data_IF_532417967626
#
_entry.id   IF_532417967626
#
_cell.length_a   1.000
_cell.length_b   1.000
_cell.length_c   1.000
_cell.angle_alpha   90.00
_cell.angle_beta   90.00
_cell.angle_gamma   90.00
#
_symmetry.space_group_name_H-M   'P 1'
#
loop_
_entity.id
_entity.type
_entity.pdbx_description
1 polymer ?
#
# COMPACT_ATOMS: atom_id res chain seq x y z
N UNK A 1 -27.87 22.12 -75.14
CA UNK A 1 -26.88 23.12 -74.19
C UNK A 1 -27.37 22.10 -72.81
N UNK A 2 -25.98 21.41 -72.26
CA UNK A 2 -26.27 20.72 -71.02
C UNK A 2 -25.13 21.23 -69.90
N UNK A 3 -26.25 21.54 -68.68
CA UNK A 3 -25.79 21.90 -67.56
C UNK A 3 -25.25 20.82 -66.70
N UNK A 4 -23.37 20.71 -66.45
CA UNK A 4 -22.90 19.83 -65.64
C UNK A 4 -23.24 20.22 -64.60
N UNK A 5 -23.84 19.69 -63.57
CA UNK A 5 -23.82 19.84 -61.91
C UNK A 5 -22.61 18.88 -61.11
N UNK A 6 -21.65 19.79 -60.64
CA UNK A 6 -20.84 19.20 -59.97
C UNK A 6 -21.14 19.37 -58.43
N UNK A 7 -21.29 17.82 -57.66
CA UNK A 7 -21.25 17.45 -56.43
C UNK A 7 -19.94 17.65 -56.00
N UNK A 8 -19.64 18.23 -54.63
CA UNK A 8 -19.13 18.72 -54.01
C UNK A 8 -19.60 17.60 -52.77
N UNK A 9 -18.57 16.85 -51.90
CA UNK A 9 -18.74 15.83 -51.73
C UNK A 9 -17.95 16.81 -49.66
N UNK A 10 -18.74 16.81 -48.89
CA UNK A 10 -18.31 17.41 -47.67
C UNK A 10 -17.74 16.14 -46.82
N UNK A 11 -16.73 15.75 -46.51
CA UNK A 11 -16.52 14.79 -45.56
C UNK A 11 -15.69 15.35 -44.25
N UNK A 12 -17.10 14.58 -43.25
CA UNK A 12 -16.82 15.54 -42.13
C UNK A 12 -16.19 14.65 -40.61
N UNK A 13 -14.87 14.40 -40.59
CA UNK A 13 -14.24 13.57 -40.26
C UNK A 13 -14.57 13.86 -38.53
N UNK A 14 -14.85 12.90 -38.16
CA UNK A 14 -15.41 12.75 -36.72
C UNK A 14 -14.01 12.61 -36.05
N UNK A 15 -13.90 13.24 -35.02
CA UNK A 15 -13.00 13.35 -33.98
C UNK A 15 -13.31 12.72 -32.95
N UNK A 16 -12.64 11.46 -32.09
CA UNK A 16 -13.36 10.40 -31.19
C UNK A 16 -12.70 10.95 -30.51
N UNK A 17 -12.83 11.61 -29.15
CA UNK A 17 -12.45 11.88 -28.02
C UNK A 17 -12.46 10.58 -27.37
N UNK A 18 -11.54 10.12 -26.79
CA UNK A 18 -11.17 8.81 -25.98
C UNK A 18 -11.26 9.39 -24.69
N UNK A 19 -12.36 8.50 -24.45
CA UNK A 19 -12.70 8.91 -22.65
C UNK A 19 -11.68 7.85 -21.67
N UNK A 20 -10.96 8.74 -21.38
CA UNK A 20 -9.75 7.38 -20.29
C UNK A 20 -10.81 7.47 -18.87
N UNK A 21 -11.68 6.27 -18.94
CA UNK A 21 -12.33 5.66 -18.13
C UNK A 21 -11.49 5.17 -17.01
N UNK A 22 -11.61 6.04 -15.58
CA UNK A 22 -11.25 5.96 -14.17
C UNK A 22 -11.31 4.70 -14.24
N UNK A 23 -10.75 3.01 -13.89
CA UNK A 23 -11.38 2.27 -13.56
C UNK A 23 -11.30 2.18 -11.98
N UNK A 24 -12.04 2.34 -11.10
CA UNK A 24 -12.77 2.05 -9.94
C UNK A 24 -12.71 0.92 -9.62
N UNK A 25 -11.74 -0.19 -10.12
CA UNK A 25 -11.90 -1.36 -9.35
C UNK A 25 -11.57 -1.74 -7.60
N UNK A 26 -12.11 -2.39 -7.19
CA UNK A 26 -11.31 -3.29 -5.93
C UNK A 26 -10.02 -3.29 -5.87
N UNK A 27 -9.38 -2.72 -5.68
CA UNK A 27 -7.75 -3.07 -5.00
C UNK A 27 -7.94 -3.58 -3.65
N UNK A 28 -7.22 -4.96 -3.49
CA UNK A 28 -7.66 -6.05 -2.26
C UNK A 28 -6.19 -5.86 -1.83
N UNK A 29 -6.31 -5.63 -0.33
CA UNK A 29 -4.66 -5.79 0.19
C UNK A 29 -3.91 -7.17 -0.57
N UNK A 30 -3.01 -6.69 -0.43
CA UNK A 30 -1.53 -7.37 -1.11
C UNK A 30 -0.43 -7.48 -0.28
N UNK A 31 0.83 -7.73 -0.18
CA UNK A 31 1.47 -8.48 0.48
C UNK A 31 2.70 -8.99 -0.18
N UNK A 32 4.00 -8.19 -0.60
CA UNK A 32 5.08 -9.23 -1.29
C UNK A 32 6.23 -8.35 -0.86
N UNK A 33 6.84 -9.60 -1.33
CA UNK A 33 8.59 -9.66 -0.63
C UNK A 33 9.01 -8.31 -1.39
N UNK A 34 10.11 -8.09 -0.05
CA UNK A 34 11.06 -7.31 -0.43
C UNK A 34 12.44 -7.64 -0.50
N UNK A 35 13.47 -7.18 -0.75
CA UNK A 35 15.16 -7.93 -0.72
C UNK A 35 15.38 -7.40 0.57
N UNK A 36 16.02 -8.71 0.91
CA UNK A 36 16.71 -8.66 2.38
C UNK A 36 15.65 -9.47 3.57
N UNK A 37 16.05 -10.15 4.43
CA UNK A 37 16.04 -11.54 5.35
C UNK A 37 14.75 -11.09 6.00
N UNK A 38 13.25 -11.05 5.78
CA UNK A 38 12.07 -11.16 6.50
C UNK A 38 11.41 -9.18 6.00
N UNK A 39 12.10 -8.99 4.99
CA UNK A 39 11.00 -7.46 4.80
C UNK A 39 10.28 -7.81 3.53
N UNK A 40 9.36 -7.15 3.44
CA UNK A 40 8.03 -6.94 2.79
C UNK A 40 7.48 -5.54 2.76
N UNK A 41 6.42 -5.58 1.93
CA UNK A 41 5.81 -4.34 1.49
C UNK A 41 4.09 -4.60 1.72
N UNK A 42 3.76 -3.81 2.77
CA UNK A 42 2.35 -4.35 2.26
C UNK A 42 1.66 -3.14 1.43
N UNK A 43 0.85 -3.33 0.01
CA UNK A 43 0.49 -2.47 -1.09
C UNK A 43 -1.20 -2.26 -0.26
N UNK A 44 -1.21 -0.81 -0.43
CA UNK A 44 -2.60 -0.44 -0.10
C UNK A 44 -3.47 -1.36 -0.64
N UNK A 45 -4.83 -0.66 0.25
CA UNK A 45 -6.48 -1.87 -0.83
C UNK A 45 -7.28 -0.78 0.11
N UNK A 46 -8.36 -1.34 -0.22
CA UNK A 46 -9.97 -0.43 0.02
C UNK A 46 -9.98 -1.02 1.15
N UNK A 47 -10.12 0.06 1.91
CA UNK A 47 -10.45 0.22 3.33
C UNK A 47 -9.16 0.79 4.29
N UNK A 48 -9.34 0.80 5.52
CA UNK A 48 -8.98 1.52 6.57
C UNK A 48 -7.80 1.75 6.93
N UNK A 49 -6.62 3.33 6.64
CA UNK A 49 -5.70 3.29 7.90
C UNK A 49 -4.67 2.83 8.21
N UNK A 50 -3.81 3.33 9.46
CA UNK A 50 -2.77 2.45 9.44
C UNK A 50 -2.68 1.20 10.10
N UNK A 51 -3.94 0.98 10.82
CA UNK A 51 -4.06 -0.36 11.64
C UNK A 51 -4.34 -1.26 10.97
N UNK A 52 -4.81 -1.07 9.42
CA UNK A 52 -4.72 -2.27 8.63
C UNK A 52 -3.74 -2.36 7.80
N UNK A 53 -3.04 -1.60 7.94
CA UNK A 53 -1.46 -2.02 7.29
C UNK A 53 -0.56 -2.99 8.00
N UNK A 54 -0.74 -2.48 9.45
CA UNK A 54 -0.31 -3.17 10.53
C UNK A 54 -1.29 -4.48 10.85
N UNK A 55 -2.44 -4.73 10.56
CA UNK A 55 -2.97 -6.20 10.21
C UNK A 55 -2.38 -6.74 9.52
N UNK A 56 -2.25 -6.65 8.58
CA UNK A 56 -2.39 -7.36 7.05
C UNK A 56 -0.32 -7.71 7.15
N UNK A 57 0.72 -6.99 7.78
CA UNK A 57 2.06 -6.94 8.17
C UNK A 57 1.75 -8.05 9.28
N UNK A 58 0.90 -8.29 9.91
CA UNK A 58 0.61 -9.49 11.10
C UNK A 58 0.99 -10.57 10.76
N UNK A 59 -0.72 -10.91 9.58
CA UNK A 59 -0.92 -11.94 8.86
C UNK A 59 0.36 -12.19 8.09
N UNK A 60 1.13 -11.47 7.22
CA UNK A 60 2.01 -11.87 6.63
C UNK A 60 3.09 -12.41 7.31
N UNK A 61 3.45 -11.89 8.61
CA UNK A 61 4.84 -11.92 9.74
C UNK A 61 4.00 -13.57 10.29
N UNK A 62 3.00 -13.72 10.69
CA UNK A 62 2.43 -14.87 11.06
C UNK A 62 2.18 -16.02 10.77
N UNK A 63 1.76 -16.07 9.13
CA UNK A 63 1.61 -17.23 8.05
C UNK A 63 2.74 -17.08 7.28
N UNK A 64 3.13 -16.62 6.23
CA UNK A 64 4.16 -16.75 5.29
C UNK A 64 5.78 -16.52 6.19
N UNK A 65 5.94 -15.96 6.95
CA UNK A 65 7.18 -16.11 7.47
C UNK A 65 7.23 -16.35 8.85
N UNK A 66 6.25 -17.42 9.12
CA UNK A 66 6.03 -18.20 10.48
C UNK A 66 6.81 -17.60 11.76
N UNK A 67 6.66 -16.28 11.87
CA UNK A 67 7.03 -15.40 13.06
C UNK A 67 6.28 -15.52 13.93
N UNK A 68 7.08 -15.05 15.27
CA UNK A 68 6.26 -15.52 16.83
C UNK A 68 5.65 -13.90 17.54
N UNK A 69 4.76 -13.81 18.28
CA UNK A 69 4.09 -13.04 18.55
C UNK A 69 5.02 -12.05 19.04
N UNK A 70 6.13 -11.85 19.69
CA UNK A 70 6.66 -11.41 20.74
C UNK A 70 7.98 -10.71 19.50
N UNK A 71 8.05 -11.19 18.34
CA UNK A 71 9.13 -10.55 17.66
C UNK A 71 8.67 -8.86 17.66
N UNK A 72 9.21 -8.13 16.72
CA UNK A 72 8.87 -6.81 16.38
C UNK A 72 9.13 -6.20 15.44
N UNK A 73 8.22 -5.66 14.60
CA UNK A 73 7.95 -5.44 12.92
C UNK A 73 8.70 -4.10 12.64
N UNK A 74 9.37 -3.69 11.99
CA UNK A 74 9.86 -2.30 11.95
C UNK A 74 9.26 -2.00 10.60
N UNK A 75 9.00 -0.52 10.85
CA UNK A 75 8.95 -0.25 9.23
C UNK A 75 10.12 0.52 8.94
N UNK A 76 10.74 -0.03 7.73
CA UNK A 76 11.88 -0.31 6.61
C UNK A 76 11.35 1.68 5.80
N UNK A 77 10.11 0.95 5.26
CA UNK A 77 9.94 2.12 4.41
C UNK A 77 8.82 2.75 4.52
N UNK A 78 8.87 4.19 5.25
CA UNK A 78 7.48 4.74 5.00
C UNK A 78 6.25 4.64 4.61
N UNK A 79 4.92 4.80 4.34
CA UNK A 79 3.79 4.65 3.32
C UNK A 79 4.32 6.15 1.99
N UNK A 80 4.10 5.30 1.12
CA UNK A 80 4.39 5.62 -0.45
C UNK A 80 4.78 4.92 -1.20
N UNK A 81 5.38 5.32 -2.80
CA UNK A 81 4.93 4.51 -4.10
C UNK A 81 5.27 2.97 -3.71
N UNK A 82 4.69 2.24 -4.08
CA UNK A 82 4.93 0.72 -3.81
C UNK A 82 6.43 0.43 -4.42
N UNK A 83 7.13 -0.41 -3.84
CA UNK A 83 8.45 -0.87 -4.83
C UNK A 83 8.22 -2.30 -5.68
N UNK A 84 6.69 -2.73 -5.80
CA UNK A 84 6.91 -3.69 -6.18
C UNK A 84 5.48 -3.99 -7.12
N UNK A 85 4.80 -3.33 -7.33
CA UNK A 85 3.54 -2.77 -7.48
C UNK A 85 3.48 -1.28 -8.20
N UNK A 86 3.73 -1.33 -9.55
CA UNK A 86 3.03 0.12 -10.18
C UNK A 86 2.21 0.64 -9.60
N UNK A 87 1.96 2.01 -9.72
CA UNK A 87 0.64 3.10 -9.60
C UNK A 87 -0.05 2.67 -8.55
N UNK A 88 0.80 1.97 -6.94
CA UNK A 88 0.12 1.86 -5.61
C UNK A 88 1.46 2.56 -5.08
N UNK A 89 0.50 2.70 -3.45
CA UNK A 89 1.23 2.71 -2.26
C UNK A 89 1.56 1.55 -2.06
N UNK A 90 2.33 1.57 -0.78
CA UNK A 90 2.48 0.38 0.35
C UNK A 90 3.58 1.19 1.62
N UNK A 91 3.31 0.27 2.48
CA UNK A 91 4.45 0.68 3.99
C UNK A 91 5.50 -0.78 3.87
N UNK A 92 6.58 -0.30 3.72
CA UNK A 92 7.46 -1.75 3.85
C UNK A 92 7.97 -2.00 5.16
N UNK A 93 7.84 -2.98 5.77
CA UNK A 93 8.31 -3.66 6.54
C UNK A 93 9.43 -4.51 6.82
N UNK A 94 10.04 -4.58 7.77
CA UNK A 94 10.58 -5.64 8.59
C UNK A 94 10.64 -6.34 9.49
N UNK A 95 11.41 -7.97 9.66
CA UNK A 95 11.13 -9.01 10.96
C UNK A 95 13.42 -8.82 11.67
N UNK A 96 13.92 -7.97 10.39
CA UNK A 96 15.53 -8.14 10.60
C UNK A 96 15.73 -6.78 10.63
N UNK A 97 15.64 -5.75 11.45
CA UNK A 97 16.22 -4.67 11.26
C UNK A 97 17.61 -4.27 11.17
N UNK A 98 18.09 -3.44 10.50
CA UNK A 98 19.37 -3.12 10.56
C UNK A 98 19.58 -2.12 11.58
N UNK A 99 20.92 -1.34 11.63
CA UNK A 99 20.86 -0.48 13.12
C UNK A 99 20.61 1.10 12.44
N UNK A 100 20.42 1.46 11.44
CA UNK A 100 19.81 2.63 11.13
C UNK A 100 18.22 2.62 11.68
N UNK A 101 17.52 1.44 11.11
CA UNK A 101 16.74 1.11 11.80
C UNK A 101 15.90 1.10 13.17
N UNK A 102 16.90 0.63 13.85
CA UNK A 102 16.79 0.34 15.56
C UNK A 102 17.47 1.71 15.72
N UNK A 103 18.38 2.53 15.02
CA UNK A 103 18.29 3.96 15.96
C UNK A 103 17.43 4.93 15.54
N UNK A 104 16.29 4.45 14.52
CA UNK A 104 15.55 5.49 14.42
C UNK A 104 14.08 4.56 15.16
N UNK A 105 14.51 3.56 15.80
CA UNK A 105 13.32 2.88 16.52
C UNK A 105 12.54 4.31 17.34
N UNK A 106 11.32 4.24 17.23
CA UNK A 106 9.77 4.64 18.19
C UNK A 106 9.18 3.66 18.29
N UNK A 107 8.25 3.88 18.92
CA UNK A 107 6.51 3.22 19.50
C UNK A 107 5.64 3.84 19.82
N UNK A 108 4.44 3.07 20.03
CA UNK A 108 3.38 4.02 21.02
C UNK A 108 3.64 4.48 21.83
N UNK A 109 3.32 5.28 22.71
CA UNK A 109 3.59 5.87 23.96
C UNK A 109 5.03 6.88 24.08
N UNK A 110 5.68 6.79 23.02
CA UNK A 110 7.25 7.71 22.39
C UNK A 110 6.46 9.12 22.07
N UNK A 111 6.67 10.07 23.24
CA UNK A 111 6.75 11.42 22.96
C UNK A 111 4.90 11.62 23.58
N UNK A 112 4.22 10.68 24.08
CA UNK A 112 2.78 10.88 24.76
C UNK A 112 1.93 10.44 23.57
N UNK A 113 1.97 10.04 22.23
CA UNK A 113 1.09 9.46 21.54
C UNK A 113 0.96 8.25 21.35
N UNK A 114 0.22 7.82 21.39
CA UNK A 114 -0.49 6.25 21.70
C UNK A 114 -0.68 5.79 20.36
N UNK A 115 -1.15 6.34 18.99
CA UNK A 115 -1.42 6.04 17.89
C UNK A 115 -0.75 5.52 17.23
N UNK A 116 -0.52 4.34 16.33
CA UNK A 116 0.18 3.88 15.44
C UNK A 116 0.54 4.56 13.80
N UNK A 117 1.15 5.08 13.71
CA UNK A 117 1.97 4.97 12.23
C UNK A 117 2.25 4.28 11.00
N UNK A 118 2.41 4.63 10.36
CA UNK A 118 3.04 4.41 8.75
C UNK A 118 3.96 4.89 8.17
N UNK A 119 4.10 6.39 8.67
CA UNK A 119 4.95 7.37 8.08
C UNK A 119 6.43 7.59 8.88
N UNK A 120 6.52 6.74 9.60
CA UNK A 120 8.04 7.35 10.59
C UNK A 120 9.04 5.42 10.50
N UNK A 121 10.32 5.83 9.53
CA UNK A 121 11.15 5.01 9.75
C UNK A 121 11.31 4.44 11.16
N UNK A 122 11.38 3.35 11.22
CA UNK A 122 11.98 2.59 12.96
C UNK A 122 10.16 2.46 13.50
N UNK A 123 9.40 2.89 13.29
CA UNK A 123 8.42 2.94 14.16
C UNK A 123 7.72 1.43 14.06
N UNK A 124 7.54 0.75 15.29
CA UNK A 124 7.45 -0.49 15.50
C UNK A 124 6.50 -1.07 16.63
N UNK A 125 6.07 -2.15 16.09
CA UNK A 125 4.71 -3.01 16.77
C UNK A 125 5.23 -4.13 17.40
N UNK A 126 5.01 -5.19 18.19
CA UNK A 126 4.96 -6.58 18.14
C UNK A 126 4.25 -7.45 17.37
N UNK A 127 4.49 -8.26 16.68
CA UNK A 127 3.51 -9.62 15.61
C UNK A 127 2.31 -9.29 16.80
N UNK A 128 2.45 -9.85 17.77
CA UNK A 128 1.29 -10.02 18.82
C UNK A 128 0.21 -8.29 18.77
N UNK A 129 0.59 -7.52 18.73
CA UNK A 129 -0.12 -6.32 18.89
C UNK A 129 -0.59 -6.02 17.98
N UNK A 130 0.26 -6.00 16.78
CA UNK A 130 -0.45 -5.60 14.93
C UNK A 130 -1.47 -6.35 14.59
N UNK A 131 -1.38 -8.04 15.13
CA UNK A 131 -2.83 -8.80 14.86
C UNK A 131 -3.55 -8.47 15.64
N UNK A 132 -3.55 -7.78 16.53
CA UNK A 132 -4.79 -7.28 17.50
C UNK A 132 -5.83 -6.62 17.01
N UNK A 133 -4.95 -5.70 16.01
CA UNK A 133 -5.97 -5.01 14.94
C UNK A 133 -6.60 -5.35 13.58
N UNK A 134 -6.37 -6.90 13.57
CA UNK A 134 -7.32 -7.61 12.63
C UNK A 134 -8.48 -8.01 13.28
N UNK A 135 -8.67 -8.11 13.75
CA UNK A 135 -9.95 -8.15 14.84
C UNK A 135 -10.68 -7.19 15.15
N UNK A 136 -10.09 -5.99 15.25
CA UNK A 136 -11.20 -4.65 15.13
C UNK A 136 -11.73 -4.53 14.31
N UNK A 137 -13.29 -4.14 14.02
CA UNK A 137 -13.92 -4.21 12.44
C UNK A 137 -14.28 -2.61 12.41
N UNK A 138 -13.03 -2.34 12.50
CA UNK A 138 -12.39 -0.57 12.45
C UNK A 138 -13.79 -0.48 11.02
N UNK A 139 -15.12 -0.56 10.77
CA UNK A 139 -15.87 0.46 10.06
C UNK A 139 -15.75 2.10 10.08
N UNK A 140 -14.66 2.57 8.79
CA UNK A 140 -14.95 3.94 9.16
C UNK A 140 -16.03 4.00 8.01
#
# INVERSE_FOLDING_TARGET
MHTRSLIVSVVAGSLIASVAAAQFGYIPWRVNQLPGKGNFEVIEGAGSGNQRYWCEAAKYAVGPLRSRGNVRMYILNPEGPAKTQGNSYAVGFTLNPSQAVLDAANKPGDGGNYSVSVSKVGYNLSVSHAHGFCTMNVLF
#
